data_IF_292316779248
#
_entry.id   IF_292316779248
#
_cell.length_a   1.000
_cell.length_b   1.000
_cell.length_c   1.000
_cell.angle_alpha   90.00
_cell.angle_beta   90.00
_cell.angle_gamma   90.00
#
_symmetry.space_group_name_H-M   'P 1'
#
loop_
_entity.id
_entity.type
_entity.pdbx_description
1 polymer ?
#
# COMPACT_ATOMS: atom_id res chain seq x y z
N UNK A 1 -8.40 -9.57 -23.49
CA UNK A 1 -7.41 -10.09 -22.75
C UNK A 1 -7.77 -10.14 -21.32
N UNK A 2 -7.27 -8.60 -20.98
CA UNK A 2 -7.66 -8.22 -19.78
C UNK A 2 -9.15 -8.27 -19.21
N UNK A 3 -9.35 -8.49 -18.26
CA UNK A 3 -10.77 -8.38 -17.73
C UNK A 3 -11.15 -8.26 -16.17
N UNK A 4 -11.94 -8.23 -15.66
CA UNK A 4 -12.13 -8.11 -14.43
C UNK A 4 -11.68 -9.61 -13.50
N UNK A 5 -11.65 -10.59 -13.69
CA UNK A 5 -11.94 -11.77 -13.62
C UNK A 5 -9.99 -12.40 -13.65
N UNK A 6 -9.61 -11.51 -14.30
CA UNK A 6 -7.78 -11.49 -14.47
C UNK A 6 -7.31 -10.74 -13.44
N UNK A 7 -7.64 -9.46 -13.10
CA UNK A 7 -7.46 -8.63 -11.59
C UNK A 7 -7.84 -8.77 -10.84
N UNK A 8 -8.88 -9.68 -10.33
CA UNK A 8 -9.14 -10.63 -9.47
C UNK A 8 -8.23 -11.75 -8.91
N UNK A 9 -8.12 -12.33 -9.71
CA UNK A 9 -7.15 -12.94 -9.67
C UNK A 9 -5.39 -12.46 -9.35
N UNK A 10 -5.13 -11.22 -10.20
CA UNK A 10 -4.09 -10.92 -9.55
C UNK A 10 -3.76 -10.33 -8.24
N UNK A 11 -5.27 -9.75 -7.60
CA UNK A 11 -4.87 -9.83 -6.09
C UNK A 11 -5.24 -10.80 -5.47
N UNK A 12 -5.92 -11.83 -5.11
CA UNK A 12 -5.87 -12.86 -4.89
C UNK A 12 -4.22 -13.74 -5.23
N UNK A 13 -3.28 -13.87 -5.69
CA UNK A 13 -1.90 -14.03 -6.23
C UNK A 13 -1.03 -13.13 -5.20
N UNK A 14 -1.47 -11.78 -5.32
CA UNK A 14 -0.08 -11.37 -5.02
C UNK A 14 -0.66 -11.22 -3.12
N UNK A 15 -2.10 -11.38 -3.12
CA UNK A 15 -2.15 -11.92 -1.47
C UNK A 15 -1.83 -13.02 -0.46
N UNK A 16 -1.48 -13.94 -1.65
CA UNK A 16 -1.11 -15.16 -1.29
C UNK A 16 0.52 -14.96 -1.10
N UNK A 17 0.62 -14.68 -1.60
CA UNK A 17 2.29 -13.67 -1.64
C UNK A 17 2.78 -12.62 -0.21
N UNK A 18 1.81 -12.20 0.31
CA UNK A 18 2.23 -11.10 0.99
C UNK A 18 1.76 -9.73 0.46
N UNK A 19 1.55 -9.76 -0.77
CA UNK A 19 1.02 -8.41 -1.34
C UNK A 19 2.36 -7.33 -1.11
N UNK A 20 3.05 -6.69 -1.78
CA UNK A 20 3.96 -5.32 -1.30
C UNK A 20 2.90 -4.46 -1.97
N UNK A 21 2.80 -3.39 -0.99
CA UNK A 21 1.64 -2.27 -1.19
C UNK A 21 1.67 -1.71 -2.02
N UNK A 22 2.45 -1.40 -2.62
CA UNK A 22 2.90 -0.73 -4.40
C UNK A 22 1.87 -1.53 -5.09
N UNK A 23 1.82 -2.72 -4.86
CA UNK A 23 0.98 -3.90 -6.08
C UNK A 23 -0.75 -2.86 -5.79
N UNK A 24 -0.99 -2.37 -4.63
CA UNK A 24 -2.16 -1.78 -5.04
C UNK A 24 -2.54 -0.51 -6.14
N UNK A 25 -1.48 0.44 -6.19
CA UNK A 25 -1.35 1.29 -7.24
C UNK A 25 -1.05 1.22 -8.33
N UNK A 26 -0.38 0.37 -8.68
CA UNK A 26 -0.16 -0.75 -10.09
C UNK A 26 -1.15 -1.24 -10.42
N UNK A 27 -2.16 -2.42 -9.72
CA UNK A 27 -2.87 -2.99 -10.29
C UNK A 27 -4.68 -2.34 -10.26
N UNK A 28 -4.72 -0.57 -9.53
CA UNK A 28 -5.81 -0.14 -9.73
C UNK A 28 -5.18 0.77 -11.37
N UNK A 29 -4.00 0.99 -11.57
CA UNK A 29 -3.75 1.89 -13.03
C UNK A 29 -3.86 1.14 -14.53
N UNK A 30 -3.42 -0.36 -13.71
CA UNK A 30 -3.36 -1.51 -14.98
C UNK A 30 -4.64 -1.74 -15.30
N UNK A 31 -5.67 -1.94 -13.98
CA UNK A 31 -7.08 -2.00 -14.59
C UNK A 31 -8.13 -0.74 -15.09
N UNK A 32 -7.60 0.38 -14.52
CA UNK A 32 -8.14 1.69 -15.34
C UNK A 32 -7.67 1.95 -17.14
N UNK A 33 -6.77 1.53 -17.30
CA UNK A 33 -6.22 1.87 -18.52
C UNK A 33 -6.99 0.57 -19.40
N UNK A 34 -6.54 -0.38 -18.98
CA UNK A 34 -7.68 -2.22 -19.28
C UNK A 34 -9.23 -1.33 -19.96
N UNK A 35 -9.88 -0.68 -19.14
CA UNK A 35 -10.69 -0.24 -19.29
C UNK A 35 -11.73 -0.01 -18.17
N UNK A 36 -12.85 0.52 -17.62
CA UNK A 36 -13.91 0.71 -16.53
C UNK A 36 -14.51 -0.71 -16.23
N UNK A 37 -15.34 -1.56 -17.74
CA UNK A 37 -15.45 -2.71 -17.47
C UNK A 37 -14.70 -4.02 -16.43
N UNK A 38 -13.67 -3.61 -16.59
CA UNK A 38 -12.24 -4.59 -15.22
C UNK A 38 -11.65 -3.99 -14.24
N UNK A 39 -12.05 -2.52 -13.99
CA UNK A 39 -11.21 -1.53 -13.19
C UNK A 39 -11.59 -1.95 -11.43
N UNK A 40 -10.26 -2.24 -10.96
CA UNK A 40 -10.68 -2.45 -9.47
C UNK A 40 -10.35 -1.32 -8.41
N UNK A 41 -10.41 -1.47 -7.31
CA UNK A 41 -10.29 -0.46 -6.37
C UNK A 41 -9.90 -0.88 -4.99
N UNK A 42 -9.45 0.29 -4.06
CA UNK A 42 -9.14 -0.48 -2.32
C UNK A 42 -10.24 -1.46 -2.23
N UNK A 43 -11.41 -1.52 -2.42
CA UNK A 43 -12.59 -2.11 -1.52
C UNK A 43 -12.30 -3.65 -2.08
N UNK A 44 -11.63 -3.97 -3.65
CA UNK A 44 -11.47 -5.76 -3.95
C UNK A 44 -9.63 -6.39 -3.58
N UNK A 45 -9.52 -5.27 -2.89
CA UNK A 45 -8.20 -5.26 -2.21
C UNK A 45 -8.35 -5.95 -0.79
N UNK A 46 -9.35 -4.89 -0.08
CA UNK A 46 -9.68 -5.42 1.24
C UNK A 46 -10.38 -6.48 1.20
N UNK A 47 -11.71 -6.52 0.25
CA UNK A 47 -12.30 -7.66 0.17
C UNK A 47 -11.37 -9.30 -0.23
N UNK A 48 -10.57 -9.33 -1.32
CA UNK A 48 -9.61 -10.61 -0.89
C UNK A 48 -8.76 -10.82 0.25
N UNK A 49 -8.07 -9.45 0.88
CA UNK A 49 -7.48 -9.58 2.18
C UNK A 49 -7.59 -10.30 3.67
N UNK A 50 -9.46 -10.15 3.42
CA UNK A 50 -10.35 -11.44 4.38
C UNK A 50 -10.84 -12.55 3.98
N UNK A 51 -10.03 -13.09 2.79
CA UNK A 51 -10.20 -14.26 2.35
C UNK A 51 -8.74 -15.28 2.19
N UNK A 52 -7.98 -14.47 1.71
CA UNK A 52 -6.80 -14.73 0.77
C UNK A 52 -5.93 -15.29 1.95
N UNK A 53 -5.05 -16.43 2.37
CA UNK A 53 -4.13 -16.65 3.37
C UNK A 53 -2.90 -16.17 2.51
N UNK A 54 -1.72 -15.86 3.28
CA UNK A 54 -0.42 -15.81 3.14
C UNK A 54 -0.04 -17.09 2.88
N UNK A 55 0.51 -17.92 1.77
CA UNK A 55 0.77 -19.43 1.86
C UNK A 55 2.85 -18.93 1.14
N UNK A 56 2.65 -18.56 0.69
CA UNK A 56 4.33 -18.27 0.21
C UNK A 56 5.08 -17.86 1.41
N UNK A 57 5.59 -18.74 1.89
CA UNK A 57 6.79 -18.93 3.27
C UNK A 57 7.82 -18.02 2.38
N UNK A 58 8.05 -16.64 1.81
CA UNK A 58 9.09 -15.83 1.76
C UNK A 58 9.33 -14.47 2.19
N UNK A 59 10.51 -14.02 2.24
CA UNK A 59 10.84 -12.59 2.61
C UNK A 59 10.08 -11.89 2.31
N UNK A 60 9.30 -10.95 2.62
CA UNK A 60 9.56 -10.28 4.18
C UNK A 60 8.51 -10.90 4.82
N UNK A 61 7.40 -11.88 4.28
CA UNK A 61 6.73 -12.03 5.39
C UNK A 61 6.59 -13.43 5.85
N UNK A 62 7.89 -14.35 5.40
CA UNK A 62 7.77 -15.57 5.47
C UNK A 62 9.67 -15.17 6.14
N UNK A 63 9.87 -16.31 7.16
CA UNK A 63 11.19 -15.93 7.68
C UNK A 63 12.57 -16.67 7.28
N UNK A 64 12.39 -17.87 6.81
CA UNK A 64 13.47 -18.56 6.30
C UNK A 64 13.57 -18.63 4.29
N UNK A 65 13.02 -18.55 4.24
CA UNK A 65 12.99 -18.66 2.40
C UNK A 65 13.10 -17.87 0.84
N UNK A 66 13.76 -17.53 -0.04
CA UNK A 66 13.98 -16.67 -0.81
C UNK A 66 13.25 -16.71 -2.40
N UNK A 67 13.20 -15.97 -2.99
CA UNK A 67 12.53 -16.37 -4.86
C UNK A 67 12.88 -17.46 -4.92
N UNK A 68 14.13 -17.69 -4.99
CA UNK A 68 14.96 -19.19 -5.65
C UNK A 68 14.09 -20.48 -4.93
N UNK A 69 13.91 -20.26 -3.32
CA UNK A 69 13.18 -21.39 -3.47
C UNK A 69 11.83 -21.86 -3.57
N UNK A 70 10.96 -20.95 -3.70
CA UNK A 70 9.78 -20.33 -4.51
C UNK A 70 9.71 -21.16 -5.68
N UNK A 71 10.81 -20.86 -6.44
CA UNK A 71 10.55 -21.40 -7.91
C UNK A 71 10.90 -23.07 -7.71
N UNK A 72 11.95 -23.27 -6.93
CA UNK A 72 12.14 -24.53 -6.90
C UNK A 72 11.09 -25.37 -5.99
N UNK A 73 10.04 -24.69 -5.21
CA UNK A 73 9.36 -26.03 -4.60
C UNK A 73 7.96 -25.77 -5.78
N UNK A 74 8.13 -25.19 -7.15
CA UNK A 74 6.20 -25.05 -8.10
C UNK A 74 6.43 -23.85 -8.46
N UNK A 75 6.82 -23.00 -7.82
CA UNK A 75 6.46 -21.16 -8.14
C UNK A 75 5.32 -21.18 -8.16
N UNK A 76 5.09 -20.12 -8.62
CA UNK A 76 4.04 -20.09 -8.92
C UNK A 76 2.41 -20.09 -9.54
N UNK A 77 2.49 -21.42 -10.64
CA UNK A 77 1.51 -22.31 -10.86
C UNK A 77 1.27 -23.01 -9.80
N UNK A 78 2.67 -23.31 -8.91
CA UNK A 78 2.05 -24.36 -8.05
C UNK A 78 1.08 -23.87 -6.99
N UNK A 79 1.49 -22.40 -6.46
CA UNK A 79 0.79 -21.94 -5.82
C UNK A 79 -0.54 -21.60 -6.25
N UNK A 80 -0.85 -20.70 -7.62
CA UNK A 80 -1.67 -21.00 -7.91
C UNK A 80 -2.78 -22.44 -7.90
N UNK A 81 -2.55 -23.37 -8.23
CA UNK A 81 -3.03 -24.56 -8.05
C UNK A 81 -3.14 -25.22 -6.24
N UNK A 82 -2.56 -24.77 -5.32
CA UNK A 82 -3.53 -24.30 -4.26
C UNK A 82 -4.70 -23.80 -4.00
N UNK A 83 -4.84 -22.75 -4.49
CA UNK A 83 -5.32 -21.67 -4.66
C UNK A 83 -6.89 -21.57 -5.62
N UNK A 84 -6.66 -22.83 -5.83
CA UNK A 84 -7.79 -22.91 -7.16
C UNK A 84 -9.58 -22.43 -7.01
N UNK A 85 -9.57 -22.54 -5.09
CA UNK A 85 -11.35 -22.22 -5.22
C UNK A 85 -11.07 -20.68 -5.04
N UNK A 86 -10.13 -20.55 -4.42
CA UNK A 86 -9.72 -18.52 -5.00
C UNK A 86 -9.76 -17.91 -6.27
N UNK A 87 -9.34 -18.78 -7.44
CA UNK A 87 -9.05 -18.46 -8.76
C UNK A 87 -10.45 -18.27 -9.31
N UNK A 88 -10.66 -17.67 -10.18
CA UNK A 88 -11.53 -16.98 -11.77
C UNK A 88 -10.71 -18.53 -12.51
N UNK A 89 -11.39 -19.56 -13.02
CA UNK A 89 -9.95 -20.71 -13.21
C UNK A 89 -10.86 -20.49 -15.18
N UNK A 90 -11.79 -20.14 -15.44
CA UNK A 90 -12.03 -19.64 -16.78
C UNK A 90 -11.12 -18.39 -17.34
N UNK A 91 -10.44 -17.68 -16.80
CA UNK A 91 -9.83 -16.56 -17.28
C UNK A 91 -8.97 -16.51 -18.44
N UNK A 92 -9.21 -16.50 -19.32
CA UNK A 92 -8.12 -16.60 -20.91
C UNK A 92 -6.97 -16.19 -20.43
N UNK A 93 -5.50 -16.33 -20.85
CA UNK A 93 -4.40 -15.91 -20.59
C UNK A 93 -3.89 -15.92 -21.87
N UNK A 94 -2.31 -15.40 -22.65
CA UNK A 94 -1.83 -15.45 -23.23
C UNK A 94 -1.26 -16.31 -24.21
N UNK A 95 -1.56 -17.92 -23.48
CA UNK A 95 -1.54 -19.14 -24.55
C UNK A 95 -2.84 -19.13 -25.14
N UNK A 96 -3.35 -18.38 -25.00
CA UNK A 96 -5.03 -19.24 -25.19
C UNK A 96 -5.74 -20.09 -24.51
N UNK A 97 -5.00 -20.40 -23.46
CA UNK A 97 -5.49 -21.29 -22.50
C UNK A 97 -6.31 -20.51 -21.28
N UNK A 98 -7.38 -21.34 -20.53
CA UNK A 98 -8.03 -20.67 -19.41
C UNK A 98 -6.69 -20.76 -18.23
N UNK A 99 -6.87 -20.07 -17.21
CA UNK A 99 -6.03 -20.11 -15.83
C UNK A 99 -5.75 -21.73 -15.59
N UNK A 100 -7.36 -22.27 -15.54
CA UNK A 100 -7.67 -23.26 -14.63
C UNK A 100 -6.79 -24.92 -15.59
N UNK A 101 -6.64 -24.84 -17.17
CA UNK A 101 -6.10 -25.91 -18.13
C UNK A 101 -4.47 -25.41 -18.28
N UNK A 102 -3.96 -23.90 -17.33
CA UNK A 102 -2.64 -23.60 -17.57
C UNK A 102 -1.99 -24.41 -15.96
N UNK A 103 -2.76 -24.52 -15.14
CA UNK A 103 -2.41 -25.12 -14.04
C UNK A 103 -2.55 -26.72 -13.95
N UNK A 104 -3.24 -27.15 -14.89
CA UNK A 104 -3.34 -28.90 -15.06
C UNK A 104 -1.84 -29.21 -14.99
N UNK A 105 -1.27 -29.92 -13.82
CA UNK A 105 -0.05 -30.83 -14.02
C UNK A 105 0.87 -29.78 -13.03
N UNK A 106 0.44 -28.86 -11.93
CA UNK A 106 0.99 -28.08 -11.37
C UNK A 106 1.30 -29.10 -9.61
N UNK A 107 2.40 -29.01 -9.26
CA UNK A 107 2.87 -30.09 -8.03
C UNK A 107 3.39 -28.65 -7.26
N UNK A 108 3.37 -28.83 -6.08
CA UNK A 108 4.40 -28.22 -4.83
C UNK A 108 5.37 -29.30 -4.38
N UNK A 109 6.79 -29.19 -4.57
CA UNK A 109 7.26 -29.92 -4.59
C UNK A 109 8.12 -29.63 -3.10
N UNK A 110 7.89 -28.55 -2.62
CA UNK A 110 8.07 -28.03 -1.19
C UNK A 110 7.07 -27.63 -0.17
N UNK A 111 6.44 -28.51 0.67
CA UNK A 111 5.30 -27.55 1.08
C UNK A 111 5.54 -26.63 2.36
N UNK A 112 6.57 -26.56 3.11
CA UNK A 112 7.15 -25.36 3.63
C UNK A 112 7.37 -24.41 3.04
N UNK A 113 7.76 -24.07 1.85
CA UNK A 113 7.76 -23.05 1.05
C UNK A 113 6.60 -22.55 0.60
N UNK A 114 5.38 -23.34 -0.36
CA UNK A 114 4.22 -23.21 -0.58
C UNK A 114 3.31 -23.85 0.19
N UNK A 115 3.26 -22.90 1.09
CA UNK A 115 1.92 -23.93 2.56
C UNK A 115 0.76 -24.18 2.29
N UNK A 116 -0.20 -25.13 2.40
CA UNK A 116 -0.95 -25.63 2.32
C UNK A 116 -2.05 -24.62 2.98
N UNK A 117 -3.48 -24.76 2.60
CA UNK A 117 -4.40 -23.27 2.90
C UNK A 117 -4.96 -23.42 4.65
N UNK A 118 -4.69 -24.83 5.08
CA UNK A 118 -5.24 -25.34 6.42
C UNK A 118 -3.95 -24.84 7.32
N UNK A 119 -2.61 -24.30 7.08
CA UNK A 119 -1.12 -24.31 7.94
C UNK A 119 -0.17 -23.09 7.12
N UNK A 120 -1.45 -21.80 7.10
CA UNK A 120 -0.67 -20.60 6.10
C UNK A 120 0.05 -20.15 7.14
N UNK A 121 1.33 -18.89 6.69
CA UNK A 121 2.23 -18.09 7.31
C UNK A 121 1.27 -17.07 8.31
N UNK A 122 0.08 -16.61 7.43
CA UNK A 122 -1.04 -15.91 8.02
C UNK A 122 -2.17 -16.07 7.53
N UNK A 123 -3.46 -16.49 8.30
CA UNK A 123 -4.70 -16.79 8.09
C UNK A 123 -5.69 -15.75 7.05
N UNK A 124 -5.89 -14.64 7.48
CA UNK A 124 -5.92 -13.39 6.64
C UNK A 124 -5.15 -12.25 6.59
N UNK A 125 -5.60 -11.25 6.35
CA UNK A 125 -4.99 -9.78 6.61
C UNK A 125 -3.74 -9.54 6.06
N UNK A 126 -3.13 -10.23 4.70
CA UNK A 126 -1.96 -9.88 4.47
C UNK A 126 -1.56 -8.38 4.66
N UNK A 127 -2.50 -7.82 4.12
CA UNK A 127 -2.50 -6.26 3.98
C UNK A 127 -4.11 -6.12 4.26
N UNK A 128 -4.66 -4.74 4.56
CA UNK A 128 -5.47 -4.04 5.17
C UNK A 128 -5.58 -3.05 4.48
N UNK A 129 -6.93 -2.26 4.20
CA UNK A 129 -7.23 -0.72 4.14
C UNK A 129 -8.00 -0.42 5.19
N UNK A 130 -7.52 1.18 5.34
CA UNK A 130 -8.23 1.75 6.49
C UNK A 130 -8.52 2.97 5.83
N UNK A 131 -10.08 2.94 6.41
CA UNK A 131 -10.76 4.19 6.11
C UNK A 131 -11.31 5.27 7.47
N UNK A 132 -11.23 6.44 7.46
CA UNK A 132 -11.84 7.64 8.34
C UNK A 132 -11.10 8.67 8.22
N UNK A 133 -11.72 9.89 9.34
CA UNK A 133 -11.30 11.03 9.28
C UNK A 133 -10.09 11.21 8.60
N UNK A 134 -9.02 10.77 9.34
CA UNK A 134 -7.64 10.38 8.72
C UNK A 134 -7.38 10.55 6.99
N UNK A 135 -7.52 9.58 6.89
CA UNK A 135 -7.73 8.84 5.62
C UNK A 135 -8.48 8.59 4.87
N UNK A 136 -9.63 9.34 4.13
CA UNK A 136 -10.76 9.66 3.92
C UNK A 136 -10.95 8.82 2.78
N UNK A 137 -10.09 8.67 1.63
CA UNK A 137 -10.01 8.09 0.43
C UNK A 137 -9.15 6.43 0.22
N UNK A 138 -8.55 6.80 2.00
CA UNK A 138 -8.18 5.63 2.77
C UNK A 138 -6.54 5.25 2.54
N UNK A 139 -6.14 4.54 3.14
CA UNK A 139 -4.57 4.51 3.57
C UNK A 139 -4.53 2.61 4.04
N UNK A 140 -3.44 2.51 3.48
CA UNK A 140 -2.93 0.74 3.24
C UNK A 140 -1.93 0.51 4.90
N UNK A 141 -1.78 -0.30 5.07
CA UNK A 141 -0.83 -1.26 6.37
C UNK A 141 -0.73 -2.38 5.70
N UNK A 142 0.25 -3.40 6.18
CA UNK A 142 0.58 -4.88 5.60
C UNK A 142 0.95 -5.33 7.42
N UNK A 143 -0.45 -5.68 8.14
CA UNK A 143 -0.41 -6.70 9.21
C UNK A 143 0.51 -7.51 9.55
N UNK A 144 0.83 -8.32 8.62
CA UNK A 144 1.73 -9.69 8.24
C UNK A 144 3.02 -9.13 9.20
N UNK A 145 3.43 -7.82 8.28
CA UNK A 145 4.89 -7.42 8.89
C UNK A 145 4.72 -7.01 10.32
N UNK A 146 3.27 -6.26 10.80
CA UNK A 146 3.28 -5.35 11.90
C UNK A 146 3.64 -6.30 13.17
N UNK A 147 3.72 -5.69 14.03
CA UNK A 147 4.09 -6.21 15.74
C UNK A 147 2.31 -6.20 16.09
N UNK A 148 2.02 -7.31 17.06
CA UNK A 148 0.55 -7.37 16.91
C UNK A 148 -0.34 -6.17 17.95
N UNK A 149 0.76 -4.98 18.84
CA UNK A 149 0.08 -4.66 19.54
C UNK A 149 -0.04 -3.44 18.90
N UNK A 150 0.49 -3.20 17.73
CA UNK A 150 -0.18 -2.10 16.66
C UNK A 150 -1.27 -2.29 15.89
N UNK A 151 -1.63 -3.38 16.11
CA UNK A 151 -3.28 -3.58 15.10
C UNK A 151 -4.27 -2.45 15.61
N UNK A 152 -4.24 -2.51 17.03
CA UNK A 152 -5.11 -1.63 17.24
C UNK A 152 -4.34 -0.88 18.49
N UNK A 153 -4.38 0.41 18.00
CA UNK A 153 -3.16 1.36 18.76
C UNK A 153 -3.46 2.85 18.92
N UNK A 154 -3.62 3.19 20.07
CA UNK A 154 -3.82 4.91 20.10
C UNK A 154 -2.71 5.85 20.65
N UNK A 155 -2.67 6.87 20.23
CA UNK A 155 -0.62 7.18 20.45
C UNK A 155 -0.66 8.21 20.33
N UNK A 156 -0.35 9.75 20.90
CA UNK A 156 0.08 11.50 20.50
C UNK A 156 0.88 10.70 19.43
N UNK A 157 0.26 12.11 17.97
CA UNK A 157 1.20 12.02 16.76
C UNK A 157 2.78 13.08 17.38
N UNK A 158 3.85 12.71 16.30
CA UNK A 158 4.76 13.23 16.65
C UNK A 158 4.97 13.23 14.62
N UNK A 159 4.95 15.13 14.28
CA UNK A 159 4.55 15.37 13.03
C UNK A 159 6.14 15.96 12.40
N UNK A 160 6.26 15.19 11.11
CA UNK A 160 7.73 15.65 10.09
C UNK A 160 7.13 16.20 9.15
N UNK A 161 7.46 17.74 8.36
CA UNK A 161 6.96 18.10 7.25
C UNK A 161 8.12 17.55 6.06
N UNK A 162 9.00 17.00 6.32
CA UNK A 162 9.96 16.66 4.89
C UNK A 162 11.18 15.62 5.88
N UNK A 163 11.90 14.78 4.94
CA UNK A 163 12.48 13.65 5.11
C UNK A 163 13.76 14.14 6.23
N UNK A 164 14.68 14.97 5.51
CA UNK A 164 15.88 15.91 6.58
C UNK A 164 15.37 16.14 8.02
N UNK A 165 14.08 16.92 8.22
CA UNK A 165 13.77 17.20 9.30
C UNK A 165 13.53 15.79 10.27
N UNK A 166 12.91 15.16 9.62
CA UNK A 166 12.06 14.01 10.02
C UNK A 166 13.76 12.86 10.65
N UNK A 167 14.79 13.19 9.90
CA UNK A 167 16.04 12.19 9.90
C UNK A 167 17.01 13.06 10.81
N UNK A 168 16.73 14.08 10.65
CA UNK A 168 17.75 14.81 12.06
C UNK A 168 17.14 14.59 13.12
N UNK A 169 16.01 14.52 13.61
CA UNK A 169 15.28 14.39 14.94
C UNK A 169 15.25 12.73 15.10
N UNK A 170 15.15 11.89 14.21
CA UNK A 170 15.09 10.10 15.09
C UNK A 170 16.53 10.57 15.24
N UNK A 171 17.40 10.88 14.39
CA UNK A 171 19.56 10.54 15.21
C UNK A 171 19.35 11.59 16.43
N UNK A 172 18.61 12.35 17.01
CA UNK A 172 18.69 12.98 18.43
C UNK A 172 18.21 12.24 19.51
N UNK A 173 19.24 11.48 20.71
CA UNK A 173 19.01 11.00 21.44
C UNK A 173 17.90 11.66 22.67
N UNK A 174 17.82 12.82 22.40
CA UNK A 174 17.35 14.23 23.36
C UNK A 174 15.74 13.96 23.22
N UNK A 175 15.70 13.25 21.85
CA UNK A 175 14.00 13.51 21.31
C UNK A 175 12.96 13.34 22.51
N UNK A 176 11.62 13.95 22.76
CA UNK A 176 10.59 13.63 23.33
C UNK A 176 9.68 12.70 22.61
N UNK A 177 10.35 11.27 22.76
CA UNK A 177 9.34 10.32 22.07
C UNK A 177 9.50 8.58 22.85
N UNK A 178 8.32 8.15 22.69
CA UNK A 178 8.09 6.93 23.13
C UNK A 178 7.67 6.26 22.50
N UNK A 179 7.57 4.65 22.96
CA UNK A 179 7.27 3.28 21.63
C UNK A 179 5.64 3.58 21.94
N UNK A 180 4.80 4.64 22.25
CA UNK A 180 3.71 4.40 22.49
C UNK A 180 2.99 5.89 21.07
N UNK A 181 4.01 6.80 20.58
CA UNK A 181 4.07 8.06 19.76
C UNK A 181 3.64 7.49 18.46
N UNK A 182 2.96 8.04 17.57
CA UNK A 182 2.81 7.75 16.26
C UNK A 182 3.86 8.87 15.46
N UNK A 183 4.92 8.16 14.70
CA UNK A 183 5.81 9.14 13.69
C UNK A 183 5.14 9.68 12.53
N UNK A 184 4.55 10.81 12.07
CA UNK A 184 4.02 10.93 11.16
C UNK A 184 4.63 11.86 9.75
N UNK A 185 5.04 11.87 8.92
CA UNK A 185 6.00 11.96 7.78
C UNK A 185 4.66 12.51 6.71
N UNK A 186 4.78 13.54 6.33
CA UNK A 186 3.71 14.24 5.46
C UNK A 186 4.39 15.20 4.10
N UNK A 187 3.40 15.26 3.28
CA UNK A 187 4.26 16.14 2.20
C UNK A 187 5.25 14.97 1.19
N UNK A 188 4.94 13.54 1.43
CA UNK A 188 5.52 12.63 0.38
C UNK A 188 4.67 12.12 -0.43
N UNK A 189 3.73 12.38 -0.84
CA UNK A 189 2.79 11.72 -1.44
C UNK A 189 2.95 11.70 -3.15
N UNK A 190 2.28 11.85 -4.14
CA UNK A 190 2.42 11.78 -5.48
C UNK A 190 2.70 13.35 -5.85
N UNK A 191 2.21 14.57 -5.30
CA UNK A 191 2.88 15.59 -5.20
C UNK A 191 3.52 15.78 -4.35
N UNK A 192 3.49 15.81 -3.32
CA UNK A 192 4.08 16.30 -2.03
C UNK A 192 5.97 15.83 -2.65
N UNK A 193 6.02 14.57 -3.00
CA UNK A 193 7.54 14.07 -2.82
C UNK A 193 8.41 14.66 -3.42
N UNK A 194 8.00 14.49 -4.68
CA UNK A 194 7.08 14.06 -5.66
C UNK A 194 7.24 12.58 -6.18
N UNK A 195 6.52 12.51 -6.78
CA UNK A 195 6.52 10.86 -7.29
C UNK A 195 6.32 10.01 -5.89
N UNK A 196 5.73 10.46 -5.03
CA UNK A 196 5.40 8.96 -4.16
C UNK A 196 6.70 8.51 -3.41
N UNK A 197 7.77 8.71 -2.95
CA UNK A 197 9.10 7.64 -2.65
C UNK A 197 8.92 7.34 -1.41
N UNK A 198 9.49 5.80 -1.50
CA UNK A 198 9.57 4.60 -0.60
C UNK A 198 10.49 4.81 0.67
N UNK A 199 9.30 6.27 1.26
CA UNK A 199 9.77 6.77 2.56
C UNK A 199 9.06 6.53 3.86
N UNK A 200 8.29 5.70 3.45
CA UNK A 200 7.22 5.38 4.41
C UNK A 200 7.40 4.28 5.71
N UNK A 201 8.65 3.62 5.71
CA UNK A 201 9.29 3.28 6.85
C UNK A 201 9.79 3.76 7.21
N UNK A 202 9.16 4.65 8.06
CA UNK A 202 10.39 6.19 8.69
C UNK A 202 11.17 5.36 9.93
N UNK A 203 12.29 5.39 10.32
CA UNK A 203 13.63 4.97 10.52
C UNK A 203 13.00 5.24 12.49
N UNK A 204 12.81 4.04 13.08
CA UNK A 204 12.75 4.19 14.53
C UNK A 204 13.97 5.02 15.25
N UNK A 205 13.31 6.18 16.12
CA UNK A 205 14.26 7.00 16.54
C UNK A 205 15.50 6.22 17.82
N UNK A 206 16.69 6.47 17.55
CA UNK A 206 17.83 6.25 18.13
C UNK A 206 17.79 5.46 19.11
N UNK A 207 17.20 6.41 20.28
CA UNK A 207 17.03 6.23 21.49
C UNK A 207 16.34 5.07 21.68
N UNK A 208 15.37 5.30 21.05
CA UNK A 208 13.64 3.95 21.42
C UNK A 208 14.91 2.51 20.81
N UNK A 209 15.34 2.58 19.46
CA UNK A 209 16.40 1.74 19.02
C UNK A 209 17.46 1.14 20.50
N UNK A 210 18.00 1.92 21.11
CA UNK A 210 18.92 1.38 22.30
C UNK A 210 18.28 1.36 23.48
N UNK A 211 16.42 1.17 23.29
CA UNK A 211 16.15 0.97 24.44
C UNK A 211 15.38 -0.97 24.14
N UNK A 212 16.00 -0.95 23.10
CA UNK A 212 15.25 -2.21 22.49
C UNK A 212 13.72 -2.14 21.57
N UNK A 213 13.25 -1.38 21.60
CA UNK A 213 12.10 -1.07 20.59
C UNK A 213 12.36 -1.59 18.84
N UNK A 214 11.67 -2.25 18.79
CA UNK A 214 12.09 -2.76 17.16
C UNK A 214 10.96 -2.48 16.59
N UNK A 215 9.59 -2.11 16.70
CA UNK A 215 8.35 -1.42 15.30
C UNK A 215 8.15 -0.10 16.68
N UNK A 216 7.35 0.62 15.84
CA UNK A 216 6.46 1.20 16.37
C UNK A 216 5.54 2.22 15.07
N UNK A 217 4.14 2.47 15.13
CA UNK A 217 3.41 3.06 14.55
C UNK A 217 3.86 4.25 13.70
N UNK A 218 4.01 4.18 12.57
CA UNK A 218 4.65 5.51 11.28
C UNK A 218 3.05 5.54 10.31
N UNK A 219 3.08 6.91 10.01
CA UNK A 219 2.22 7.38 9.22
C UNK A 219 2.66 7.95 8.05
N UNK A 220 2.59 7.68 6.95
CA UNK A 220 2.55 9.08 6.04
C UNK A 220 1.69 8.43 4.45
N UNK A 221 1.99 9.62 3.81
CA UNK A 221 1.12 9.94 2.46
C UNK A 221 2.41 9.07 1.18
N UNK A 222 3.56 8.48 2.02
CA UNK A 222 4.63 7.96 1.01
C UNK A 222 4.16 6.18 0.92
N UNK A 223 5.16 6.09 0.01
CA UNK A 223 5.21 4.39 -0.48
C UNK A 223 6.24 3.86 0.46
N UNK A 224 6.36 2.58 0.87
CA UNK A 224 7.55 1.09 1.53
C UNK A 224 7.99 0.77 0.34
N UNK A 225 8.90 0.00 0.68
CA UNK A 225 9.48 -0.89 -0.51
C UNK A 225 8.90 -1.96 -0.06
N UNK A 226 8.44 -3.37 -1.00
CA UNK A 226 8.03 -4.40 -0.91
C UNK A 226 8.73 -5.40 -0.04
N UNK A 227 9.83 -5.45 0.54
CA UNK A 227 10.78 -6.11 1.86
C UNK A 227 10.76 -5.40 2.77
N UNK A 228 10.21 -3.91 3.32
CA UNK A 228 10.31 -3.11 4.33
C UNK A 228 8.87 -4.38 5.30
N UNK A 229 9.21 -3.86 6.63
CA UNK A 229 8.68 -4.49 7.85
C UNK A 229 7.98 -3.59 8.54
N UNK A 230 7.33 -3.91 9.98
CA UNK A 230 6.97 -2.64 10.70
C UNK A 230 5.21 -1.69 10.46
N UNK A 231 4.78 -1.55 11.63
CA UNK A 231 3.72 -0.97 11.73
C UNK A 231 3.74 0.38 10.66
N UNK A 232 3.75 0.13 9.48
CA UNK A 232 3.91 1.29 8.53
C UNK A 232 2.31 1.03 8.03
N UNK A 233 2.08 2.59 8.16
CA UNK A 233 0.49 3.11 7.46
C UNK A 233 0.97 3.96 6.31
N UNK A 234 0.80 3.54 5.02
CA UNK A 234 0.99 4.45 3.90
C UNK A 234 0.12 4.60 2.98
N UNK A 235 0.34 5.06 2.09
CA UNK A 235 -0.75 5.76 0.72
C UNK A 235 -2.12 6.95 1.37
N UNK A 236 -1.40 7.48 2.53
CA UNK A 236 -2.75 8.04 2.94
C UNK A 236 -3.13 9.23 1.91
N UNK A 237 -4.52 8.64 2.02
CA UNK A 237 -5.07 9.61 0.37
C UNK A 237 -6.55 10.18 0.97
N UNK A 238 -6.57 11.74 0.86
CA UNK A 238 -5.72 12.78 0.16
C UNK A 238 -4.18 12.79 0.59
N UNK A 239 -3.44 13.36 -0.07
CA UNK A 239 -1.93 13.14 0.26
C UNK A 239 -1.94 14.50 1.00
N UNK A 240 -0.98 15.07 1.71
CA UNK A 240 -1.06 16.08 2.68
C UNK A 240 -0.35 17.52 1.82
N UNK A 241 0.06 17.27 0.48
CA UNK A 241 0.40 18.72 0.06
C UNK A 241 -0.80 19.18 -0.91
N UNK A 242 -1.72 18.46 -1.27
CA UNK A 242 -2.91 18.92 -1.36
C UNK A 242 -4.24 19.07 -0.42
N UNK A 243 -3.74 19.09 0.75
CA UNK A 243 -4.50 19.39 2.05
C UNK A 243 -5.42 18.57 2.74
N UNK A 244 -5.12 17.03 1.89
CA UNK A 244 -5.63 15.87 3.03
C UNK A 244 -5.66 15.81 4.07
N UNK A 245 -6.24 15.21 4.79
CA UNK A 245 -6.57 15.60 6.73
C UNK A 245 -5.30 15.57 7.30
N UNK A 246 -3.84 14.61 7.08
CA UNK A 246 -2.94 14.12 7.02
C UNK A 246 -2.08 15.78 7.23
N UNK A 247 -2.16 16.85 6.05
CA UNK A 247 -1.72 18.03 6.59
C UNK A 247 -2.13 18.66 7.63
N UNK A 248 -2.98 18.77 8.44
CA UNK A 248 -4.03 19.03 9.39
C UNK A 248 -3.46 18.43 10.99
N UNK A 249 -2.68 17.18 10.65
CA UNK A 249 -2.37 17.05 12.04
C UNK A 249 -1.13 17.56 12.64
N UNK A 250 -1.57 17.42 14.22
CA UNK A 250 -0.20 18.69 14.97
C UNK A 250 0.82 17.52 15.92
N UNK A 251 1.40 17.76 16.21
CA UNK A 251 2.40 16.63 17.26
C UNK A 251 1.47 17.32 18.49
N UNK A 252 1.24 16.05 19.06
CA UNK A 252 0.49 15.74 20.41
C UNK A 252 -1.21 14.98 19.62
N UNK A 253 -1.68 15.65 19.49
CA UNK A 253 -2.92 15.08 18.28
C UNK A 253 -2.93 13.41 18.96
N UNK A 254 -4.32 13.06 19.39
CA UNK A 254 -4.45 11.58 19.39
C UNK A 254 -4.49 10.87 18.09
N UNK A 255 -3.89 9.99 17.70
CA UNK A 255 -4.76 8.83 16.37
C UNK A 255 -4.83 7.79 17.13
N UNK A 256 -5.94 7.50 16.59
CA UNK A 256 -6.49 5.76 16.67
C UNK A 256 -6.67 4.66 15.25
N UNK A 257 -5.63 3.87 15.61
CA UNK A 257 -5.84 2.72 14.30
C UNK A 257 -6.27 1.29 14.83
N UNK A 258 -7.39 1.13 14.13
CA UNK A 258 -7.60 -0.25 14.37
C UNK A 258 -7.81 -1.14 13.36
N UNK A 259 -6.92 -1.71 12.84
CA UNK A 259 -7.02 -2.73 11.46
C UNK A 259 -7.90 -3.89 11.53
N UNK A 260 -8.34 -4.07 12.81
CA UNK A 260 -9.71 -5.02 12.77
C UNK A 260 -10.91 -4.39 12.02
N UNK A 261 -10.90 -2.98 12.55
CA UNK A 261 -12.63 -2.04 12.11
C UNK A 261 -12.02 -1.55 10.72
N UNK A 262 -11.05 -1.80 10.60
CA UNK A 262 -10.45 -1.15 8.86
C UNK A 262 -10.62 0.10 9.43
N UNK A 263 -10.31 1.27 10.54
CA UNK A 263 -10.57 2.60 10.97
C UNK A 263 -9.24 3.41 11.14
N UNK A 264 -9.18 4.43 10.39
CA UNK A 264 -8.07 5.42 11.06
C UNK A 264 -8.74 6.44 11.57
N UNK A 265 -8.37 7.41 12.57
CA UNK A 265 -8.81 8.78 13.14
C UNK A 265 -8.19 9.29 13.86
N UNK A 266 -8.20 10.65 13.69
CA UNK A 266 -7.62 11.80 14.10
C UNK A 266 -8.64 12.15 15.26
N UNK A 267 -8.18 11.94 16.31
CA UNK A 267 -9.07 12.63 17.83
C UNK A 267 -9.25 14.24 18.47
N UNK A 268 -9.50 14.61 17.03
CA UNK A 268 -10.11 16.00 16.97
C UNK A 268 -11.19 15.82 16.36
N UNK A 269 -12.40 17.22 16.64
CA UNK A 269 -13.47 17.74 16.52
C UNK A 269 -13.61 17.77 15.62
N UNK A 270 -14.44 17.63 14.54
CA UNK A 270 -14.90 18.17 13.26
C UNK A 270 -14.85 19.96 12.87
N UNK A 271 -15.33 20.66 13.96
CA UNK A 271 -14.71 21.97 14.17
C UNK A 271 -13.51 22.16 13.65
N UNK A 272 -13.00 21.87 15.19
CA UNK A 272 -11.12 21.89 14.64
C UNK A 272 -10.39 21.41 13.83
N UNK A 273 -11.24 20.26 13.27
CA UNK A 273 -10.70 20.25 11.59
C UNK A 273 -10.59 20.97 10.32
N UNK A 274 -12.31 21.85 10.52
CA UNK A 274 -12.55 22.26 9.77
C UNK A 274 -11.76 23.69 9.72
N UNK A 275 -11.76 24.52 11.31
CA UNK A 275 -10.72 25.62 11.64
C UNK A 275 -9.33 25.53 10.88
N UNK A 276 -8.41 24.17 11.21
CA UNK A 276 -7.02 23.80 11.07
C UNK A 276 -7.35 24.15 9.06
N UNK A 277 -8.12 23.41 8.62
CA UNK A 277 -8.22 22.98 7.02
C UNK A 277 -8.41 24.95 6.60
N UNK A 278 -9.21 25.93 6.94
CA UNK A 278 -9.48 27.21 6.56
C UNK A 278 -7.83 27.68 7.11
N UNK A 279 -7.12 27.38 7.84
CA UNK A 279 -6.00 28.22 8.24
C UNK A 279 -5.08 27.54 7.17
N UNK A 280 -5.18 26.40 6.50
CA UNK A 280 -4.25 25.65 5.60
C UNK A 280 -3.89 26.50 4.47
N UNK A 281 -2.32 26.48 4.55
CA UNK A 281 -2.15 27.16 3.42
C UNK A 281 -0.83 26.14 2.06
N UNK A 282 -1.27 25.69 1.42
CA UNK A 282 -0.52 25.29 0.20
C UNK A 282 1.30 25.31 0.04
N UNK A 283 2.23 24.58 -0.23
CA UNK A 283 3.53 24.80 -0.17
C UNK A 283 3.88 25.12 -1.29
N UNK A 284 4.75 26.14 -1.47
CA UNK A 284 5.19 26.90 -2.68
C UNK A 284 5.36 25.31 -4.29
N UNK A 285 5.01 25.85 -5.17
CA UNK A 285 5.47 25.00 -6.30
C UNK A 285 6.77 24.56 -6.76
N UNK A 286 6.88 23.10 -6.60
CA UNK A 286 8.15 23.23 -7.27
C UNK A 286 8.65 23.26 -8.02
N UNK A 287 7.61 23.45 -9.19
CA UNK A 287 7.85 23.03 -10.31
C UNK A 287 7.15 23.83 -11.14
N UNK A 288 7.81 24.88 -11.97
CA UNK A 288 7.12 25.88 -13.23
C UNK A 288 7.22 25.62 -14.52
N UNK A 289 7.83 24.49 -15.00
CA UNK A 289 7.56 24.05 -16.06
C UNK A 289 8.49 22.87 -16.41
N UNK A 290 8.28 22.31 -17.66
CA UNK A 290 8.48 20.90 -17.73
C UNK A 290 7.77 19.93 -17.32
N UNK A 291 8.47 18.12 -17.37
CA UNK A 291 7.87 17.20 -16.57
C UNK A 291 7.40 17.55 -15.15
N UNK A 292 8.17 17.81 -14.66
CA UNK A 292 7.62 18.33 -13.05
C UNK A 292 6.64 19.12 -13.28
N UNK A 293 5.93 19.84 -13.64
CA UNK A 293 4.99 20.97 -13.92
C UNK A 293 3.86 19.82 -14.41
N UNK A 294 3.57 19.25 -15.38
CA UNK A 294 2.98 18.63 -16.30
C UNK A 294 2.32 17.67 -15.05
N UNK A 295 3.44 16.90 -14.51
CA UNK A 295 3.50 15.82 -13.40
C UNK A 295 2.36 16.69 -12.13
N UNK A 296 2.54 17.49 -11.67
CA UNK A 296 2.02 18.02 -10.40
C UNK A 296 0.64 18.41 -11.10
N UNK A 297 0.28 18.47 -12.10
CA UNK A 297 -0.99 19.22 -13.14
C UNK A 297 -1.92 17.71 -13.07
N UNK A 298 -1.15 16.52 -13.27
CA UNK A 298 -2.31 15.46 -14.02
C UNK A 298 -2.18 14.45 -12.81
N UNK A 299 -1.39 14.03 -12.32
CA UNK A 299 -1.14 13.05 -11.75
C UNK A 299 -1.79 12.82 -10.28
N UNK A 300 -3.00 11.99 -10.50
CA UNK A 300 -4.01 10.89 -9.36
C UNK A 300 -3.48 10.56 -8.50
N UNK A 301 -4.51 10.75 -7.05
CA UNK A 301 -3.83 10.06 -5.95
C UNK A 301 -3.13 8.97 -5.83
N UNK A 302 -3.05 8.38 -4.78
CA UNK A 302 -2.28 7.01 -4.93
C UNK A 302 -3.36 5.66 -4.78
N UNK A 303 -4.99 6.04 -4.05
CA UNK A 303 -6.15 4.91 -4.11
C UNK A 303 -6.45 5.17 -5.62
N UNK A 304 -6.09 5.97 -6.27
CA UNK A 304 -6.59 6.19 -8.08
C UNK A 304 -5.40 5.15 -8.51
N UNK A 305 -4.33 5.07 -8.58
CA UNK A 305 -3.33 4.46 -8.71
C UNK A 305 -2.51 5.10 -9.19
N UNK A 306 -2.19 6.00 -8.68
CA UNK A 306 -0.93 7.58 -9.13
C UNK A 306 -0.66 7.21 -10.84
N UNK A 307 -1.63 7.61 -11.93
CA UNK A 307 -1.81 7.61 -12.87
C UNK A 307 -1.70 8.91 -13.53
N UNK A 308 -1.87 9.15 -14.72
CA UNK A 308 -2.15 10.69 -15.48
C UNK A 308 -3.50 10.73 -15.66
N UNK A 309 -4.33 11.38 -15.83
CA UNK A 309 -5.93 11.75 -15.59
C UNK A 309 -6.05 11.54 -17.12
N UNK A 310 -5.20 12.28 -17.80
CA UNK A 310 -5.80 12.68 -18.92
C UNK A 310 -5.00 10.78 -20.65
N UNK A 311 -4.22 10.02 -19.87
CA UNK A 311 -3.93 8.86 -20.37
C UNK A 311 -4.99 7.34 -19.97
N UNK A 312 -5.88 7.78 -19.25
CA UNK A 312 -7.15 6.60 -18.93
C UNK A 312 -7.75 6.67 -20.39
N UNK A 313 -8.02 5.55 -20.58
CA UNK A 313 -9.37 5.62 -21.97
C UNK A 313 -10.69 6.12 -21.65
N UNK A 314 -11.24 6.59 -20.77
CA UNK A 314 -11.93 6.98 -20.70
C UNK A 314 -11.73 8.99 -20.88
N UNK A 315 -10.41 9.28 -20.93
CA UNK A 315 -10.24 10.68 -21.49
C UNK A 315 -10.24 10.74 -23.19
N UNK A 316 -9.90 9.56 -23.79
CA UNK A 316 -9.65 9.43 -25.26
C UNK A 316 -9.14 8.04 -25.82
N UNK A 317 -9.45 8.11 -26.66
CA UNK A 317 -9.10 6.97 -27.71
C UNK A 317 -7.72 6.85 -27.82
N UNK A 318 -7.02 5.51 -27.86
CA UNK A 318 -5.73 6.14 -28.64
C UNK A 318 -5.69 6.24 -30.07
N UNK A 319 -4.79 7.13 -30.62
CA UNK A 319 -4.74 7.34 -31.93
C UNK A 319 -3.64 6.20 -32.54
N UNK A 320 -4.53 6.34 -33.92
CA UNK A 320 -3.92 4.94 -34.63
C UNK A 320 -2.35 5.26 -35.53
N UNK A 321 -1.61 3.88 -35.90
CA UNK A 321 -0.52 4.41 -36.78
C UNK A 321 -0.67 5.62 -37.65
N UNK A 322 0.56 5.91 -37.89
CA UNK A 322 0.38 7.30 -38.85
C UNK A 322 0.50 6.87 -40.14
N UNK A 323 -0.79 7.84 -40.53
CA UNK A 323 -1.23 7.38 -42.13
C UNK A 323 0.45 7.34 -42.98
N UNK A 324 1.16 6.04 -43.32
CA UNK A 324 2.15 6.28 -44.82
C UNK A 324 1.78 6.05 -45.94
N UNK A 325 0.95 7.36 -46.79
CA UNK A 325 1.19 6.80 -48.28
C UNK A 325 2.31 7.26 -48.97
#
# INVERSE_FOLDING_TARGET
>A
MLSRASFENAITVAMAMGCSTNAIIHLVAMSRRAGAHCAVGLDDFDKASRKVPVIANIRPSGSTYLMEDFYFAGGLRAMMGVLKDHLQLDALTVSGKTVGENLQGAEVYNHDVIRPLDNPIYAEGALAVLRGNLAPDGCVIKPSACAPQYLQHTGPALVFDDYPSMKAATDDESLDVTADHILVLRNCGPQGGPGMPEWGMLPIPLKLVKQGVKDMLRISDARMSGTSYGACILHVAPEAYIGGNLALVKTGDMITVDVPMRRIHLEVSDEVLAERRASWSPLPKRFERGYGWMYSRHIMQADQGCDFDFLETSFGAPVGEPDIY
#
